data_IF_160518966347
#
_entry.id   IF_160518966347
#
_cell.length_a   1.000
_cell.length_b   1.000
_cell.length_c   1.000
_cell.angle_alpha   90.00
_cell.angle_beta   90.00
_cell.angle_gamma   90.00
#
_symmetry.space_group_name_H-M   'P 1'
#
loop_
_entity.id
_entity.type
_entity.pdbx_description
1 polymer ?
#
# COMPACT_ATOMS: atom_id res chain seq x y z
N UNK A 1 -2.27 16.66 -10.50
CA UNK A 1 -1.76 15.71 -9.00
C UNK A 1 -2.50 14.82 -8.76
N UNK A 2 -2.51 13.76 -9.21
CA UNK A 2 -3.37 12.66 -8.53
C UNK A 2 -3.42 12.48 -6.90
N UNK A 3 -4.41 12.56 -6.18
CA UNK A 3 -4.50 12.27 -5.15
C UNK A 3 -4.54 10.38 -4.65
N UNK A 4 -3.66 10.36 -3.12
CA UNK A 4 -3.66 8.95 -2.97
C UNK A 4 -4.58 8.42 -1.96
N UNK A 5 -5.98 7.67 -2.10
CA UNK A 5 -6.97 7.25 -0.65
C UNK A 5 -6.90 6.16 -0.35
N UNK A 6 -6.97 6.37 0.70
CA UNK A 6 -6.91 4.52 1.72
C UNK A 6 -8.29 4.04 1.99
N UNK A 7 -8.69 2.80 1.60
CA UNK A 7 -9.90 2.28 1.71
C UNK A 7 -10.10 1.32 3.02
N UNK A 8 -11.17 1.48 3.86
CA UNK A 8 -11.43 0.47 4.96
C UNK A 8 -12.72 0.15 4.96
N UNK A 9 -12.85 -1.15 5.93
CA UNK A 9 -14.24 -1.91 6.11
C UNK A 9 -14.98 -1.52 6.78
N UNK A 10 -16.34 -1.11 7.13
CA UNK A 10 -17.17 -1.41 8.32
C UNK A 10 -18.69 -1.31 7.76
N UNK A 11 -19.56 -1.92 7.95
CA UNK A 11 -20.75 -2.15 7.55
C UNK A 11 -21.79 -0.90 8.06
N UNK A 12 -22.80 -0.38 7.13
CA UNK A 12 -24.44 -0.38 7.46
C UNK A 12 -25.02 -0.62 6.27
N UNK A 13 -26.12 -1.49 6.38
CA UNK A 13 -27.21 -1.45 5.80
C UNK A 13 -27.96 -0.77 5.48
N UNK A 14 -28.87 -0.04 4.13
CA UNK A 14 -29.76 0.35 3.60
C UNK A 14 -30.53 -0.02 2.21
N UNK A 15 -31.51 -0.37 2.10
CA UNK A 15 -32.31 -1.10 1.17
C UNK A 15 -33.00 -0.43 0.46
N UNK A 16 -32.85 0.30 -1.23
CA UNK A 16 -33.72 0.67 -1.94
C UNK A 16 -34.11 -0.56 -3.02
N UNK A 17 -34.82 -0.78 -3.41
CA UNK A 17 -35.16 -1.04 -4.42
C UNK A 17 -36.43 -0.42 -5.62
N UNK A 18 -36.34 0.00 -7.01
CA UNK A 18 -36.88 0.28 -7.73
C UNK A 18 -36.77 -0.64 -8.82
N UNK A 19 -37.71 -0.98 -9.39
CA UNK A 19 -38.26 -1.49 -10.77
C UNK A 19 -38.73 -0.85 -11.77
N UNK A 20 -38.13 -1.24 -12.51
CA UNK A 20 -39.24 -0.31 -14.01
C UNK A 20 -38.62 -1.40 -15.15
N UNK A 21 -39.57 -2.05 -15.52
CA UNK A 21 -40.18 -2.81 -16.84
C UNK A 21 -40.46 -2.05 -18.11
N UNK A 22 -39.67 -2.39 -19.18
CA UNK A 22 -39.61 -1.70 -20.38
C UNK A 22 -39.39 -2.94 -21.43
N UNK A 23 -40.69 -3.32 -21.44
CA UNK A 23 -40.59 -3.93 -22.73
C UNK A 23 -40.53 -3.29 -24.86
N UNK A 24 -39.82 -3.94 -24.90
CA UNK A 24 -39.43 -3.15 -26.32
C UNK A 24 -38.95 -4.40 -27.36
N UNK A 25 -39.43 -5.48 -28.33
CA UNK A 25 -39.03 -6.32 -29.33
C UNK A 25 -38.49 -5.61 -30.35
N UNK A 26 -37.21 -5.73 -31.16
CA UNK A 26 -36.72 -5.91 -32.07
C UNK A 26 -35.92 -6.58 -33.18
N UNK A 27 -36.57 -7.72 -33.79
CA UNK A 27 -36.16 -8.37 -34.44
C UNK A 27 -35.12 -8.11 -35.46
N UNK A 28 -34.18 -8.27 -35.41
CA UNK A 28 -33.13 -8.09 -36.20
C UNK A 28 -31.76 -9.04 -36.31
N UNK A 29 -31.61 -9.99 -37.00
CA UNK A 29 -30.43 -10.40 -37.63
C UNK A 29 -29.24 -10.91 -36.73
N UNK A 30 -28.70 -12.19 -36.53
CA UNK A 30 -27.68 -12.29 -35.75
C UNK A 30 -26.65 -12.06 -36.62
N UNK A 31 -25.52 -11.58 -36.43
CA UNK A 31 -24.06 -11.96 -36.62
C UNK A 31 -23.37 -12.44 -35.58
N UNK A 32 -22.69 -14.02 -36.66
CA UNK A 32 -21.96 -14.77 -36.16
C UNK A 32 -21.01 -14.62 -34.89
N UNK A 33 -21.05 -15.13 -33.90
CA UNK A 33 -19.88 -15.75 -32.59
C UNK A 33 -18.65 -14.99 -32.86
N UNK A 34 -19.04 -13.85 -31.68
CA UNK A 34 -17.89 -13.20 -31.05
C UNK A 34 -18.09 -13.94 -29.36
N UNK A 35 -17.97 -15.67 -29.09
CA UNK A 35 -17.42 -15.52 -28.12
C UNK A 35 -16.74 -14.42 -27.46
N UNK A 36 -16.44 -14.28 -26.67
CA UNK A 36 -15.46 -13.32 -25.81
C UNK A 36 -14.49 -14.52 -25.41
N UNK A 37 -13.53 -14.31 -25.88
CA UNK A 37 -12.40 -15.88 -25.40
C UNK A 37 -12.37 -15.16 -23.70
N UNK A 38 -13.00 -15.20 -22.89
CA UNK A 38 -13.09 -15.03 -21.28
C UNK A 38 -11.77 -15.72 -20.49
N UNK A 39 -10.64 -14.78 -21.07
CA UNK A 39 -9.41 -14.55 -20.43
C UNK A 39 -9.66 -14.66 -18.92
N UNK A 40 -9.69 -16.27 -18.38
CA UNK A 40 -10.28 -16.22 -16.81
C UNK A 40 -8.63 -15.40 -16.38
N UNK A 41 -8.94 -14.66 -16.04
CA UNK A 41 -8.11 -13.66 -14.93
C UNK A 41 -8.41 -14.30 -13.70
N UNK A 42 -7.41 -14.65 -12.77
CA UNK A 42 -7.89 -15.06 -11.53
C UNK A 42 -8.27 -14.04 -10.87
N UNK A 43 -9.34 -14.39 -10.41
CA UNK A 43 -9.75 -13.15 -9.71
C UNK A 43 -9.10 -12.57 -8.39
N UNK A 44 -8.55 -11.96 -8.57
CA UNK A 44 -7.13 -11.31 -7.66
C UNK A 44 -8.42 -10.71 -6.36
N UNK A 45 -7.74 -11.08 -5.01
CA UNK A 45 -8.34 -10.53 -3.93
C UNK A 45 -7.31 -9.88 -3.04
N UNK A 46 -7.65 -8.72 -2.07
CA UNK A 46 -7.06 -8.16 -0.96
C UNK A 46 -6.62 -9.65 0.22
N UNK A 47 -7.60 -10.61 0.28
CA UNK A 47 -7.64 -11.52 1.01
C UNK A 47 -6.74 -12.57 0.65
N UNK A 48 -6.62 -12.87 -0.64
CA UNK A 48 -5.04 -13.69 -0.84
C UNK A 48 -3.76 -13.52 -0.33
N UNK A 49 -2.65 -14.74 -0.28
CA UNK A 49 -2.02 -14.33 0.55
C UNK A 49 -0.77 -13.55 0.15
N UNK A 50 -0.32 -13.01 0.97
CA UNK A 50 1.36 -11.81 0.37
C UNK A 50 1.81 -12.43 -0.74
N UNK A 51 1.47 -11.09 -1.56
CA UNK A 51 2.65 -11.53 -2.80
C UNK A 51 1.97 -11.88 -4.03
N UNK A 52 1.04 -12.84 -3.79
CA UNK A 52 0.02 -13.39 -5.02
C UNK A 52 -0.62 -12.29 -5.95
N UNK A 53 -0.77 -11.27 -5.29
CA UNK A 53 -1.63 -9.64 -5.87
C UNK A 53 -0.57 -9.34 -7.21
N UNK A 54 0.99 -9.05 -6.57
CA UNK A 54 1.90 -8.54 -7.03
C UNK A 54 2.36 -9.20 -8.10
N UNK A 55 2.85 -10.59 -7.78
CA UNK A 55 3.20 -11.48 -8.56
C UNK A 55 1.97 -11.61 -9.95
N UNK A 56 1.19 -11.50 -10.07
CA UNK A 56 0.06 -12.22 -10.82
C UNK A 56 -0.02 -10.67 -11.76
N UNK A 57 0.28 -9.35 -11.17
CA UNK A 57 0.04 -8.33 -11.75
C UNK A 57 1.80 -8.51 -12.92
N UNK A 58 2.57 -8.57 -12.26
CA UNK A 58 4.07 -8.38 -12.90
C UNK A 58 4.05 -9.41 -14.20
N UNK A 59 3.43 -10.74 -13.97
CA UNK A 59 3.39 -11.46 -15.19
C UNK A 59 1.79 -11.22 -16.10
N UNK A 60 1.10 -10.21 -16.07
CA UNK A 60 0.23 -9.61 -16.82
C UNK A 60 0.34 -8.60 -17.61
N UNK A 61 1.84 -8.49 -17.82
CA UNK A 61 1.97 -7.22 -18.64
C UNK A 61 1.87 -5.74 -17.97
N UNK A 62 1.79 -6.15 -16.55
CA UNK A 62 1.98 -4.90 -15.55
C UNK A 62 2.98 -4.22 -15.49
N UNK A 63 3.58 -3.49 -13.82
CA UNK A 63 4.90 -2.73 -14.28
C UNK A 63 6.17 -3.65 -14.56
N UNK A 64 6.77 -2.78 -14.55
CA UNK A 64 8.43 -3.47 -15.13
C UNK A 64 8.96 -3.96 -13.84
N UNK A 65 9.31 -5.63 -13.97
CA UNK A 65 10.08 -6.49 -13.31
C UNK A 65 11.41 -5.63 -12.81
N UNK A 66 12.03 -5.70 -11.79
CA UNK A 66 13.17 -5.33 -11.21
C UNK A 66 12.86 -3.37 -10.72
N UNK A 67 11.64 -3.02 -10.75
CA UNK A 67 11.93 -1.43 -10.45
C UNK A 67 11.48 -0.78 -8.74
N UNK A 68 12.13 -0.01 -8.52
CA UNK A 68 11.72 -0.26 -6.52
C UNK A 68 11.06 1.41 -7.38
N UNK A 69 9.86 0.86 -6.77
CA UNK A 69 8.52 2.21 -6.24
C UNK A 69 9.57 2.70 -5.30
N UNK A 70 9.40 4.08 -4.91
CA UNK A 70 9.35 4.65 -3.43
C UNK A 70 7.94 4.78 -2.52
N UNK A 71 8.22 4.04 -1.62
CA UNK A 71 6.83 4.23 -0.71
C UNK A 71 7.20 4.92 0.51
N UNK A 72 6.57 5.87 1.05
CA UNK A 72 7.00 6.52 2.68
C UNK A 72 5.37 6.03 3.58
N UNK A 73 5.50 5.52 4.47
CA UNK A 73 4.91 5.14 5.75
C UNK A 73 5.37 5.97 6.81
N UNK A 74 3.73 6.32 7.28
CA UNK A 74 3.82 7.33 8.24
C UNK A 74 2.66 6.50 8.99
N UNK A 75 2.43 7.50 10.49
CA UNK A 75 1.61 6.75 11.71
C UNK A 75 1.22 8.08 12.50
N UNK A 76 0.76 7.68 13.46
CA UNK A 76 0.37 8.49 14.69
C UNK A 76 1.71 8.69 15.54
N UNK A 77 1.80 10.30 15.82
CA UNK A 77 2.63 10.67 16.87
C UNK A 77 3.10 9.73 17.19
N UNK A 78 4.58 9.82 17.81
CA UNK A 78 5.54 8.94 18.98
C UNK A 78 5.86 7.64 17.79
N UNK A 79 4.84 7.14 16.93
CA UNK A 79 5.37 5.63 16.53
C UNK A 79 6.13 5.65 15.73
N UNK A 80 7.02 4.81 15.90
CA UNK A 80 8.33 4.20 15.02
C UNK A 80 7.93 3.02 14.08
N UNK A 81 8.95 3.33 13.29
CA UNK A 81 9.11 2.21 11.69
C UNK A 81 10.15 2.02 11.39
N UNK A 82 10.46 0.56 11.61
CA UNK A 82 11.75 0.26 10.80
C UNK A 82 12.03 -1.06 10.29
N UNK A 83 12.87 -1.28 9.07
CA UNK A 83 12.66 -2.39 8.09
C UNK A 83 14.06 -3.24 8.55
N UNK A 84 13.94 -4.56 8.31
CA UNK A 84 14.96 -5.37 8.19
C UNK A 84 16.37 -5.15 6.98
N UNK A 85 17.21 -5.51 7.51
CA UNK A 85 18.51 -4.85 6.27
C UNK A 85 18.37 -6.16 5.30
N UNK A 86 18.25 -5.64 4.01
CA UNK A 86 18.15 -6.98 2.61
C UNK A 86 19.18 -7.57 2.90
N UNK A 87 18.86 -8.91 2.42
CA UNK A 87 19.57 -9.81 2.55
C UNK A 87 20.32 -10.65 3.84
N UNK A 88 20.30 -10.07 4.96
CA UNK A 88 20.98 -10.27 5.79
C UNK A 88 19.75 -10.73 7.43
N UNK A 89 19.87 -12.01 7.36
CA UNK A 89 18.88 -12.65 8.68
C UNK A 89 19.25 -12.10 10.29
N UNK A 90 20.30 -11.63 10.48
CA UNK A 90 20.66 -11.06 11.72
C UNK A 90 19.96 -10.74 12.59
N UNK A 91 19.63 -10.75 13.92
CA UNK A 91 18.72 -10.76 14.98
C UNK A 91 18.90 -9.27 15.04
N UNK A 92 20.18 -8.43 14.90
CA UNK A 92 20.65 -7.15 15.13
C UNK A 92 20.51 -6.15 13.39
N UNK A 93 19.15 -6.92 12.64
CA UNK A 93 19.37 -6.44 11.32
C UNK A 93 17.99 -5.47 11.09
N UNK A 94 17.73 -4.71 12.02
CA UNK A 94 16.87 -3.93 11.69
C UNK A 94 17.37 -2.25 11.10
N UNK A 95 16.75 -1.01 10.84
CA UNK A 95 17.25 -0.02 10.56
C UNK A 95 17.04 0.97 11.25
N UNK A 96 17.38 1.88 11.84
CA UNK A 96 16.93 3.01 12.81
C UNK A 96 16.06 3.24 12.24
N UNK A 97 14.80 3.05 14.20
CA UNK A 97 13.55 3.31 13.99
C UNK A 97 13.41 4.90 13.88
N UNK A 98 12.20 5.11 12.58
CA UNK A 98 12.42 6.57 11.78
C UNK A 98 10.21 6.56 11.98
N UNK A 99 10.01 7.95 12.59
CA UNK A 99 8.70 7.98 12.58
C UNK A 99 7.87 8.62 10.74
N UNK A 100 9.01 8.45 10.23
CA UNK A 100 8.43 8.13 8.53
C UNK A 100 9.71 7.35 7.91
N UNK A 101 9.14 6.59 7.58
CA UNK A 101 10.13 5.00 6.53
C UNK A 101 9.92 5.44 5.42
N UNK A 102 10.70 5.50 4.80
CA UNK A 102 10.77 5.90 3.64
C UNK A 102 12.05 5.29 2.52
N UNK A 103 11.56 4.12 1.41
CA UNK A 103 12.37 3.32 0.75
C UNK A 103 11.86 2.88 -0.21
N UNK A 104 12.25 2.50 -1.46
CA UNK A 104 12.31 1.77 -2.23
C UNK A 104 11.70 -0.08 -2.17
N UNK A 105 10.53 0.48 -2.39
CA UNK A 105 10.44 -1.58 -2.89
C UNK A 105 10.21 -1.74 -4.26
N UNK A 106 10.62 -3.30 -4.40
CA UNK A 106 10.33 -4.10 -5.83
C UNK A 106 8.92 -4.36 -5.43
N UNK A 107 8.31 -4.15 -6.61
CA UNK A 107 6.95 -3.99 -7.09
C UNK A 107 6.83 -5.79 -7.42
N UNK A 108 5.86 -6.09 -6.60
CA UNK A 108 5.61 -8.07 -6.44
C UNK A 108 6.49 -8.29 -5.32
N UNK A 109 6.90 -7.70 -4.63
CA UNK A 109 7.92 -8.47 -3.65
C UNK A 109 6.60 -8.22 -2.10
N UNK A 110 7.47 -8.57 -1.37
CA UNK A 110 6.37 -8.19 0.20
C UNK A 110 7.31 -7.76 1.29
N UNK A 111 7.26 -7.22 1.55
CA UNK A 111 7.92 -6.61 2.90
C UNK A 111 7.19 -6.47 4.11
N UNK A 112 8.12 -7.20 5.17
CA UNK A 112 7.47 -6.91 6.28
C UNK A 112 8.27 -5.87 7.32
N UNK A 113 7.50 -5.00 8.47
CA UNK A 113 8.06 -3.96 8.67
C UNK A 113 8.16 -4.07 10.40
N UNK A 114 8.53 -3.41 11.17
CA UNK A 114 8.18 -3.10 12.58
C UNK A 114 7.63 -1.80 13.47
N UNK A 115 7.10 -2.38 13.64
CA UNK A 115 6.12 -0.92 14.24
C UNK A 115 5.94 -0.65 15.73
N UNK A 116 6.78 -0.11 16.75
CA UNK A 116 7.36 0.14 17.82
C UNK A 116 6.37 1.41 18.61
N UNK A 117 6.64 1.72 19.50
CA UNK A 117 6.04 2.97 20.53
C UNK A 117 4.76 3.30 20.09
N UNK A 118 3.55 2.57 19.99
CA UNK A 118 2.50 2.35 19.78
C UNK A 118 1.88 3.06 20.91
N UNK A 119 1.06 4.29 20.76
CA UNK A 119 0.69 4.93 21.81
C UNK A 119 -0.77 3.87 22.53
N UNK A 120 -0.75 4.17 23.59
CA UNK A 120 -1.22 2.83 24.46
C UNK A 120 -0.82 2.00 24.98
N UNK A 121 0.22 1.53 24.31
CA UNK A 121 0.53 -0.26 24.08
C UNK A 121 1.93 -0.28 24.35
N UNK A 122 2.38 0.28 24.79
CA UNK A 122 4.15 0.46 25.21
C UNK A 122 4.96 -0.93 25.42
N UNK A 123 6.10 -1.07 24.57
CA UNK A 123 6.44 -2.22 24.67
C UNK A 123 5.75 -2.98 23.80
N UNK A 124 4.90 -3.46 23.31
CA UNK A 124 4.29 -3.81 21.96
C UNK A 124 4.79 -3.64 20.91
N UNK A 125 4.76 -4.58 20.31
CA UNK A 125 5.57 -4.14 18.37
C UNK A 125 4.16 -5.15 17.47
N UNK A 126 4.16 -4.47 16.74
CA UNK A 126 3.41 -4.88 14.96
C UNK A 126 4.82 -5.58 14.21
N UNK A 127 3.71 -6.44 13.71
CA UNK A 127 4.57 -6.75 11.91
C UNK A 127 4.04 -6.55 11.11
N UNK A 128 3.38 -5.79 10.14
CA UNK A 128 2.70 -5.27 9.08
C UNK A 128 3.42 -5.48 8.13
N UNK A 129 2.56 -5.98 7.36
CA UNK A 129 3.42 -6.22 5.45
C UNK A 129 2.63 -5.28 4.63
N UNK A 130 3.35 -4.85 3.55
CA UNK A 130 3.14 -4.01 2.48
C UNK A 130 3.84 -5.08 1.26
N UNK A 131 2.92 -4.87 0.38
CA UNK A 131 2.88 -5.72 -1.28
C UNK A 131 2.48 -4.47 -1.89
N UNK A 132 3.52 -4.26 -3.06
CA UNK A 132 3.35 -3.20 -3.90
C UNK A 132 3.10 -3.80 -4.89
N UNK A 133 1.99 -3.25 -6.03
CA UNK A 133 1.74 -4.17 -7.01
C UNK A 133 1.58 -3.31 -8.18
N UNK A 134 1.81 -2.06 -8.23
CA UNK A 134 2.10 -1.44 -8.77
C UNK A 134 2.55 0.35 -9.16
N UNK A 135 3.35 0.88 -9.35
CA UNK A 135 3.93 1.85 -9.56
C UNK A 135 3.01 3.50 -9.78
N UNK A 136 3.85 4.66 -9.21
CA UNK A 136 3.48 5.89 -9.30
C UNK A 136 4.07 6.37 -11.04
N UNK A 137 3.59 6.59 -11.88
CA UNK A 137 4.23 7.42 -12.93
C UNK A 137 4.89 8.87 -12.93
N UNK A 138 5.56 9.38 -11.72
CA UNK A 138 6.01 10.82 -11.95
C UNK A 138 6.70 10.71 -13.25
N UNK A 139 7.12 12.26 -13.50
CA UNK A 139 8.61 12.35 -14.84
C UNK A 139 9.09 12.33 -14.26
N UNK A 140 10.61 11.15 -14.99
CA UNK A 140 11.91 10.69 -13.95
C UNK A 140 12.41 11.44 -13.06
N UNK A 141 12.80 12.54 -12.87
CA UNK A 141 13.57 13.22 -11.94
C UNK A 141 12.70 13.74 -10.59
N UNK A 142 11.50 13.65 -11.05
CA UNK A 142 10.18 14.07 -9.80
C UNK A 142 10.11 12.22 -9.04
N UNK A 143 10.53 11.72 -9.66
CA UNK A 143 10.69 9.80 -8.81
C UNK A 143 10.49 9.81 -7.58
N UNK A 144 11.51 10.44 -6.87
CA UNK A 144 11.60 10.12 -5.25
C UNK A 144 10.34 11.45 -4.60
N UNK A 145 10.29 12.28 -5.28
CA UNK A 145 8.97 13.32 -4.70
C UNK A 145 7.81 13.06 -4.27
N UNK A 146 7.68 12.12 -5.28
CA UNK A 146 6.36 11.31 -5.49
C UNK A 146 6.60 10.21 -4.44
N UNK A 147 6.51 9.59 -3.84
CA UNK A 147 6.13 7.97 -2.67
C UNK A 147 4.75 7.52 -2.99
N UNK A 148 4.51 6.20 -3.11
CA UNK A 148 3.11 6.01 -2.22
C UNK A 148 3.07 5.99 -1.19
N UNK A 149 2.06 7.37 -0.58
CA UNK A 149 2.17 7.68 0.78
C UNK A 149 1.32 6.37 1.14
N UNK A 150 1.77 5.76 2.46
CA UNK A 150 0.67 4.99 3.30
C UNK A 150 0.28 5.62 4.87
N UNK A 151 -0.25 6.00 5.08
CA UNK A 151 -0.39 6.73 6.37
C UNK A 151 -1.62 5.57 7.50
N UNK A 152 -0.90 5.34 7.92
CA UNK A 152 -1.46 4.18 9.35
C UNK A 152 -2.14 4.89 10.31
N UNK A 153 -2.92 4.65 10.87
CA UNK A 153 -3.96 5.55 12.15
C UNK A 153 -3.77 5.09 13.31
N UNK A 154 -4.21 5.26 14.47
CA UNK A 154 -4.59 4.50 15.83
C UNK A 154 -5.47 3.46 15.83
N UNK A 155 -6.75 3.72 15.00
CA UNK A 155 -7.23 2.65 14.86
C UNK A 155 -6.33 1.41 13.97
N UNK A 156 -6.16 1.81 13.32
CA UNK A 156 -5.26 0.25 12.21
C UNK A 156 -4.60 -0.70 13.60
N UNK A 157 -4.08 0.07 14.21
CA UNK A 157 -2.70 -0.48 15.44
C UNK A 157 -4.04 -0.68 16.99
N UNK A 158 -4.34 -0.19 16.58
CA UNK A 158 -5.42 -0.29 18.18
C UNK A 158 -6.50 -1.91 17.82
N UNK A 159 -7.27 -2.52 16.22
CA UNK A 159 -7.75 -3.35 15.66
C UNK A 159 -7.02 -4.74 15.67
N UNK A 160 -5.29 -4.28 15.61
CA UNK A 160 -4.43 -5.43 15.45
C UNK A 160 -4.39 -5.87 16.73
N UNK A 161 -3.67 -5.15 17.34
CA UNK A 161 -3.78 -5.01 19.17
C UNK A 161 -4.99 -6.06 19.83
N UNK A 162 -5.57 -6.28 19.34
CA UNK A 162 -6.91 -7.33 19.52
C UNK A 162 -6.88 -7.88 18.72
N UNK A 163 -6.68 -8.74 17.66
CA UNK A 163 -6.14 -9.83 17.37
C UNK A 163 -6.70 -9.74 15.70
N UNK A 164 -7.47 -8.38 15.62
CA UNK A 164 -8.22 -8.45 14.23
C UNK A 164 -7.35 -8.30 13.04
N UNK A 165 -7.55 -8.65 11.87
CA UNK A 165 -6.68 -8.25 10.93
C UNK A 165 -7.22 -6.65 10.42
N UNK A 166 -6.32 -6.30 9.99
CA UNK A 166 -6.46 -4.48 8.92
C UNK A 166 -6.33 -4.94 7.83
N UNK A 167 -7.15 -4.77 6.73
CA UNK A 167 -6.14 -4.59 5.65
C UNK A 167 -6.46 -3.60 5.01
N UNK A 168 -5.40 -2.79 4.20
CA UNK A 168 -5.78 -1.42 3.06
C UNK A 168 -5.33 -1.36 2.14
N UNK A 169 -5.83 -1.23 1.02
CA UNK A 169 -5.55 -0.77 -0.23
C UNK A 169 -5.34 0.51 -0.99
N UNK A 170 -3.98 0.88 -0.91
CA UNK A 170 -3.85 2.30 -1.49
C UNK A 170 -4.11 2.16 -2.78
N UNK A 171 -4.89 3.44 -3.88
CA UNK A 171 -4.91 3.29 -4.78
C UNK A 171 -4.56 4.59 -5.68
N UNK A 172 -4.75 5.12 -6.58
CA UNK A 172 -4.02 6.39 -7.29
C UNK A 172 -5.85 6.73 -7.87
N UNK A 173 -6.27 7.60 -7.35
CA UNK A 173 -7.82 7.82 -7.88
C UNK A 173 -7.67 8.12 -9.67
N UNK A 174 -8.73 7.75 -10.70
CA UNK A 174 -8.63 8.26 -11.77
C UNK A 174 -9.29 9.44 -12.28
N UNK A 175 -8.12 10.45 -12.19
CA UNK A 175 -8.60 11.65 -12.54
C UNK A 175 -9.80 12.18 -13.55
N UNK A 176 -10.38 11.73 -14.40
CA UNK A 176 -11.40 11.79 -14.81
C UNK A 176 -12.78 11.37 -14.61
N UNK A 177 -12.90 10.40 -12.96
CA UNK A 177 -13.90 10.12 -12.20
C UNK A 177 -13.88 10.68 -10.81
N UNK A 178 -12.60 11.32 -10.64
CA UNK A 178 -12.26 12.01 -9.20
C UNK A 178 -13.13 13.33 -9.01
N UNK A 179 -13.85 12.96 -7.65
CA UNK A 179 -14.34 14.22 -7.35
C UNK A 179 -13.78 15.03 -6.34
N UNK A 180 -13.17 16.75 -6.72
CA UNK A 180 -12.37 17.23 -6.02
C UNK A 180 -13.17 17.72 -4.35
N UNK A 181 -12.78 16.45 -3.84
CA UNK A 181 -12.97 16.87 -2.26
C UNK A 181 -12.06 18.18 -1.62
N UNK A 182 -12.89 18.98 -0.63
CA UNK A 182 -11.68 19.56 0.16
C UNK A 182 -11.42 18.79 0.86
N UNK A 183 -10.35 18.33 1.04
CA UNK A 183 -9.49 17.44 1.93
C UNK A 183 -8.30 18.11 2.49
N UNK A 184 -9.13 18.08 4.28
CA UNK A 184 -7.65 18.69 4.85
C UNK A 184 -6.23 17.87 4.55
N UNK A 185 -5.30 17.97 4.17
CA UNK A 185 -4.15 17.54 3.96
C UNK A 185 -3.39 16.72 5.05
N UNK A 186 -4.15 17.34 5.77
CA UNK A 186 -3.59 16.51 7.31
C UNK A 186 -4.55 15.69 8.08
N UNK A 187 -5.67 15.11 6.99
CA UNK A 187 -6.33 14.13 7.61
C UNK A 187 -7.09 13.22 6.63
N UNK A 188 -5.90 12.47 5.86
CA UNK A 188 -6.03 11.48 5.05
C UNK A 188 -7.50 10.25 5.54
N UNK A 189 -8.27 10.38 5.55
CA UNK A 189 -9.54 9.59 5.82
C UNK A 189 -9.93 8.71 5.22
N UNK A 190 -9.54 7.34 5.69
CA UNK A 190 -9.81 6.05 5.05
C UNK A 190 -11.73 5.63 4.88
N UNK A 191 -11.39 4.97 3.04
CA UNK A 191 -12.57 4.81 2.45
C UNK A 191 -12.81 3.67 3.74
N UNK A 192 -14.39 3.31 4.35
CA UNK A 192 -14.68 2.18 4.96
C UNK A 192 -15.85 1.49 4.39
N UNK A 193 -15.22 0.34 4.15
CA UNK A 193 -16.06 -0.53 3.02
C UNK A 193 -16.81 -2.13 4.00
N UNK A 194 -17.58 -2.40 3.65
CA UNK A 194 -18.28 -3.62 3.89
C UNK A 194 -17.36 -4.69 3.85
N UNK A 195 -17.30 -5.39 5.40
CA UNK A 195 -16.41 -6.54 5.32
C UNK A 195 -17.04 -7.81 4.48
N UNK A 196 -18.33 -7.69 3.79
CA UNK A 196 -18.21 -8.74 2.40
C UNK A 196 -18.06 -8.29 1.22
N UNK A 197 -17.24 -7.33 0.96
CA UNK A 197 -16.60 -6.25 -0.20
C UNK A 197 -15.43 -6.71 -0.10
N UNK A 198 -14.57 -7.02 -1.13
CA UNK A 198 -13.29 -6.96 -1.26
C UNK A 198 -12.39 -6.02 -2.08
N UNK A 199 -11.41 -5.28 -0.87
CA UNK A 199 -11.19 -3.66 -0.62
C UNK A 199 -10.55 -3.69 -2.12
N UNK A 200 -9.66 -4.73 -2.70
CA UNK A 200 -9.02 -4.23 -3.88
C UNK A 200 -9.82 -4.41 -5.44
N UNK A 201 -11.01 -5.24 -5.23
CA UNK A 201 -12.09 -4.82 -6.05
C UNK A 201 -12.90 -3.39 -6.08
N UNK A 202 -12.94 -2.98 -4.99
CA UNK A 202 -13.41 -1.96 -4.90
C UNK A 202 -12.35 -0.23 -5.23
N UNK A 203 -11.05 -0.59 -4.52
CA UNK A 203 -10.10 -0.16 -5.09
C UNK A 203 -9.61 -0.01 -6.64
N UNK A 204 -9.97 -0.85 -7.38
CA UNK A 204 -9.97 -1.03 -8.58
C UNK A 204 -11.27 -0.50 -9.41
N UNK A 205 -12.35 0.33 -8.88
CA UNK A 205 -13.79 0.79 -9.38
C UNK A 205 -13.36 2.09 -9.35
N UNK A 206 -12.39 2.76 -7.76
CA UNK A 206 -12.61 4.09 -8.14
C UNK A 206 -11.07 4.27 -8.70
N UNK A 207 -9.85 3.73 -9.01
CA UNK A 207 -9.10 4.05 -9.36
C UNK A 207 -8.20 2.64 -9.65
N UNK A 208 -6.60 3.38 -9.74
CA UNK A 208 -5.55 1.93 -9.73
C UNK A 208 -4.74 1.69 -8.28
N UNK A 209 -5.25 0.32 -8.14
CA UNK A 209 -4.94 0.05 -6.84
C UNK A 209 -3.11 0.03 -7.22
N UNK A 210 -2.25 0.52 -6.00
CA UNK A 210 -0.89 0.00 -6.45
C UNK A 210 -0.17 -0.54 -5.10
N UNK A 211 -0.65 -0.55 -3.90
CA UNK A 211 -0.15 -1.04 -2.83
C UNK A 211 -1.38 -1.98 -1.80
N UNK A 212 -1.01 -2.82 -1.27
CA UNK A 212 -1.72 -3.68 -0.01
C UNK A 212 -1.25 -4.11 0.91
N UNK A 213 -1.65 -3.38 2.28
CA UNK A 213 -0.94 -3.38 3.78
C UNK A 213 -1.75 -4.14 4.68
N UNK A 214 -0.98 -4.96 5.09
CA UNK A 214 -1.70 -6.08 5.87
C UNK A 214 -1.17 -5.87 7.27
N UNK A 215 -2.29 -5.68 8.43
CA UNK A 215 -1.77 -5.18 10.15
C UNK A 215 -2.82 -6.51 11.10
N UNK A 216 -1.62 -7.13 11.23
CA UNK A 216 -1.87 -8.14 12.57
C UNK A 216 -1.45 -8.33 13.21
N UNK A 217 -1.44 -9.17 14.76
CA UNK A 217 -0.87 -9.47 15.50
C UNK A 217 0.37 -10.61 15.72
N UNK A 218 0.47 -11.00 14.51
CA UNK A 218 1.84 -11.75 14.55
C UNK A 218 2.76 -11.52 14.86
N UNK A 219 3.79 -12.23 15.33
CA UNK A 219 4.97 -11.93 16.34
C UNK A 219 5.77 -12.86 15.36
N UNK A 220 7.83 -12.31 15.44
CA UNK A 220 8.58 -12.99 15.06
C UNK A 220 8.41 -14.26 15.59
N UNK A 221 8.65 -15.52 15.31
CA UNK A 221 9.37 -16.98 15.74
C UNK A 221 10.32 -16.85 16.73
N UNK A 222 10.37 -17.35 18.37
CA UNK A 222 11.62 -17.32 19.04
C UNK A 222 12.58 -17.92 18.14
N UNK A 223 12.61 -18.62 17.39
CA UNK A 223 13.62 -19.83 16.58
C UNK A 223 14.42 -19.27 14.95
N UNK A 224 15.56 -18.82 14.95
CA UNK A 224 15.93 -17.95 14.26
C UNK A 224 15.94 -18.86 13.12
N UNK A 225 15.80 -19.75 12.70
CA UNK A 225 15.44 -20.68 11.35
C UNK A 225 14.96 -20.25 10.78
N UNK A 226 13.48 -19.84 11.20
CA UNK A 226 12.18 -19.64 10.96
C UNK A 226 12.32 -17.31 10.36
N UNK A 227 12.82 -17.04 10.65
CA UNK A 227 12.54 -15.76 10.85
C UNK A 227 13.22 -15.23 9.23
N UNK A 228 13.28 -16.00 8.39
CA UNK A 228 13.75 -15.84 6.52
C UNK A 228 12.29 -16.16 6.42
N UNK A 229 11.52 -16.78 6.72
CA UNK A 229 9.92 -16.95 6.36
C UNK A 229 8.97 -15.94 6.57
N UNK A 230 9.39 -15.45 8.05
CA UNK A 230 8.46 -14.51 8.69
C UNK A 230 8.84 -13.45 8.02
N UNK A 231 10.10 -12.67 7.51
CA UNK A 231 10.45 -11.74 6.53
C UNK A 231 10.43 -11.89 5.11
N UNK A 232 10.10 -13.11 4.56
CA UNK A 232 9.76 -12.82 3.44
C UNK A 232 11.02 -12.99 2.52
N UNK A 233 11.98 -13.91 3.03
CA UNK A 233 13.23 -13.82 2.90
C UNK A 233 14.29 -12.66 2.86
N UNK A 234 13.71 -11.59 3.39
CA UNK A 234 14.78 -10.22 3.12
C UNK A 234 14.83 -9.70 1.78
N UNK A 235 13.54 -9.52 1.60
CA UNK A 235 13.78 -8.97 0.24
C UNK A 235 14.28 -7.44 -0.23
N UNK A 236 15.06 -7.51 -1.29
CA UNK A 236 16.00 -6.27 -1.53
C UNK A 236 15.48 -4.63 -1.34
N UNK A 237 15.83 -4.12 -0.85
CA UNK A 237 14.77 -2.50 -1.14
C UNK A 237 16.02 -1.56 -0.93
N UNK A 238 15.74 -0.21 -1.68
CA UNK A 238 16.52 0.79 -2.13
C UNK A 238 16.22 2.00 -0.90
N UNK A 239 17.44 2.23 -0.53
CA UNK A 239 17.33 3.75 0.75
C UNK A 239 17.35 4.53 -0.21
N UNK A 240 15.95 5.46 0.04
CA UNK A 240 15.62 7.05 -1.15
C UNK A 240 16.62 8.25 0.41
N UNK A 241 17.36 8.82 -0.19
CA UNK A 241 18.25 10.11 0.14
C UNK A 241 16.62 11.09 0.24
N UNK A 242 16.81 11.34 1.51
CA UNK A 242 15.49 12.73 1.99
C UNK A 242 16.27 13.72 1.45
N UNK A 243 15.27 14.64 0.58
CA UNK A 243 15.44 15.95 0.15
C UNK A 243 16.19 17.07 1.50
N UNK A 244 16.43 16.68 2.29
CA UNK A 244 16.78 17.88 3.77
C UNK A 244 17.69 17.83 3.61
N UNK A 245 18.57 16.50 2.93
CA UNK A 245 20.29 16.46 3.41
C UNK A 245 20.87 17.72 1.78
N UNK A 246 20.05 18.46 0.97
CA UNK A 246 20.60 18.71 0.16
C UNK A 246 20.37 20.40 0.38
N UNK A 247 19.91 20.62 1.06
CA UNK A 247 19.67 22.33 1.67
C UNK A 247 21.16 22.69 2.44
N UNK A 248 21.62 21.97 3.68
CA UNK A 248 22.83 22.07 4.33
C UNK A 248 23.88 21.57 3.74
N UNK A 249 23.89 21.14 2.55
CA UNK A 249 25.07 21.25 2.02
C UNK A 249 25.85 22.37 1.03
N UNK A 250 24.09 23.08 0.70
CA UNK A 250 23.89 24.74 -0.38
C UNK A 250 24.85 25.62 1.05
N UNK A 251 24.20 25.89 2.22
CA UNK A 251 24.43 26.60 3.22
C UNK A 251 25.56 26.77 3.59
N UNK A 252 26.47 25.46 3.60
CA UNK A 252 27.84 24.92 3.99
C UNK A 252 29.19 25.75 3.23
N UNK A 253 28.96 25.84 1.69
CA UNK A 253 29.36 26.50 0.34
C UNK A 253 29.21 27.64 0.61
N UNK A 254 28.22 28.33 0.78
CA UNK A 254 28.11 29.95 0.19
C UNK A 254 28.86 30.35 1.60
N UNK A 255 28.82 29.52 3.04
CA UNK A 255 29.45 30.55 4.23
C UNK A 255 31.20 30.22 4.06
N UNK A 256 31.61 29.43 3.42
CA UNK A 256 33.08 29.13 3.13
C UNK A 256 33.61 30.12 1.98
N UNK A 257 32.57 30.84 0.92
CA UNK A 257 33.47 31.76 0.07
C UNK A 257 33.18 33.18 0.39
N UNK A 258 32.85 33.46 1.83
CA UNK A 258 32.68 34.57 2.44
C UNK A 258 33.81 34.89 3.89
N UNK A 259 34.41 34.23 3.77
CA UNK A 259 35.45 34.17 4.63
C UNK A 259 37.01 34.46 3.62
#
# INVERSE_FOLDING_TARGET
MSEITTLQTRLAAGLIALAFLFEGRVSGSEPADFLPRGSSRPLLRASDPPGVVGQARLMGRGPVVGYYQPVAITGPEGVRFSLPHAGNPSPSGMTVPAQRLEAGFLIGSVYRFQVTHIPGALGVELFPTVEVIDRTYPPQHLVTRYPIEIQLDDEDFQTALRGQMVTRVIYLEDPQTAIPELQNPKTNVPLEISEFQDPLAVADEYGRPVAIVRIGSLTPPSQPSLLPEFYFGYPQWAPFPHASASQNANQDKVSSELE
#
